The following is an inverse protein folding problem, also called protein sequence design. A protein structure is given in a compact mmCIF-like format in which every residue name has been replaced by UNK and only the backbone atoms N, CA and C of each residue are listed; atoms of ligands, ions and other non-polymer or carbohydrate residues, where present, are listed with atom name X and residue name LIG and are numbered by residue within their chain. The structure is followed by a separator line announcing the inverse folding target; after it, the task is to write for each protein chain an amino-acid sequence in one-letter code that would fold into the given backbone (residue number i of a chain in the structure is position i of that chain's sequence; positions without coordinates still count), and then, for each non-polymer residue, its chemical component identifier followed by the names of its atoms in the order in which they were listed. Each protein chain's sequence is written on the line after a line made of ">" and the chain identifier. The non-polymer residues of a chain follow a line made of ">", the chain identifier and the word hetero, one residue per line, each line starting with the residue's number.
data_IF_778268410579
#
_entry.id   IF_778268410579
#
_cell.length_a   1.000
_cell.length_b   1.000
_cell.length_c   1.000
_cell.angle_alpha   90.00
_cell.angle_beta   90.00
_cell.angle_gamma   90.00
#
_symmetry.space_group_name_H-M   'P 1'
#
loop_
_entity.id
_entity.type
_entity.pdbx_description
1 polymer ?
#
# COMPACT_ATOMS: atom_id res chain seq x y z
N UNK A 1 -20.15 12.13 28.04
CA UNK A 1 -19.61 12.69 27.01
C UNK A 1 -19.53 11.84 25.80
N UNK A 2 -20.91 12.27 24.79
CA UNK A 2 -21.18 11.88 24.11
C UNK A 2 -20.02 11.50 22.54
N UNK A 3 -19.78 10.12 22.37
CA UNK A 3 -18.47 10.30 21.48
C UNK A 3 -19.27 10.09 20.03
N UNK A 4 -19.25 10.88 19.14
CA UNK A 4 -20.02 10.86 18.16
C UNK A 4 -18.73 10.32 17.12
N UNK A 5 -18.86 9.03 16.90
CA UNK A 5 -18.10 8.81 15.86
C UNK A 5 -19.08 8.79 14.37
N UNK A 6 -18.26 9.95 13.56
CA UNK A 6 -18.25 10.16 12.13
C UNK A 6 -17.77 9.10 11.79
N UNK A 7 -17.95 8.47 10.92
CA UNK A 7 -17.52 6.89 10.33
C UNK A 7 -17.11 7.50 8.61
N UNK A 8 -16.24 8.18 8.93
CA UNK A 8 -15.31 8.48 7.72
C UNK A 8 -15.00 7.31 6.79
N UNK A 9 -15.55 7.48 5.38
CA UNK A 9 -14.95 6.42 4.77
C UNK A 9 -13.80 6.17 4.80
N UNK A 10 -13.90 5.03 4.36
CA UNK A 10 -12.29 4.37 4.44
C UNK A 10 -11.52 4.94 3.45
N UNK A 11 -10.16 4.97 4.06
CA UNK A 11 -8.94 5.92 3.66
C UNK A 11 -8.42 4.98 2.44
N UNK A 12 -8.49 5.35 1.32
CA UNK A 12 -7.82 4.51 -0.12
C UNK A 12 -6.60 3.92 -0.06
N UNK A 13 -6.19 2.72 0.44
CA UNK A 13 -4.78 2.66 0.44
C UNK A 13 -4.42 2.83 -0.83
N UNK A 14 -2.90 2.82 -0.77
CA UNK A 14 -2.01 2.03 -1.38
C UNK A 14 -2.00 0.93 -1.81
N UNK A 15 -1.20 0.08 -2.89
CA UNK A 15 -1.08 -1.54 -3.08
C UNK A 15 0.52 -1.53 -3.18
N UNK A 16 1.02 -2.68 -2.13
CA UNK A 16 2.36 -3.14 -1.87
C UNK A 16 2.68 -3.75 -3.05
N UNK A 17 3.54 -3.16 -3.78
CA UNK A 17 4.55 -4.15 -5.11
C UNK A 17 4.55 -5.49 -4.68
N UNK A 18 4.38 -6.30 -5.83
CA UNK A 18 4.73 -7.78 -5.62
C UNK A 18 5.60 -7.84 -6.93
N UNK A 19 7.12 -8.81 -6.72
CA UNK A 19 7.63 -8.70 -7.72
C UNK A 19 8.15 -10.51 -8.06
N UNK A 20 8.51 -10.95 -8.94
CA UNK A 20 8.37 -12.52 -8.91
C UNK A 20 10.17 -12.43 -10.17
N UNK A 21 10.88 -13.41 -9.23
CA UNK A 21 12.18 -13.47 -10.45
C UNK A 21 11.92 -15.35 -10.31
N UNK A 22 12.14 -15.35 -11.42
CA UNK A 22 12.53 -17.13 -11.76
C UNK A 22 13.77 -16.74 -12.29
N UNK A 23 14.49 -18.02 -11.71
CA UNK A 23 16.34 -18.35 -12.15
C UNK A 23 15.85 -19.44 -13.07
N UNK A 24 15.47 -18.99 -14.34
CA UNK A 24 16.01 -19.58 -15.67
C UNK A 24 17.25 -20.76 -16.08
N UNK A 25 18.07 -20.15 -15.57
CA UNK A 25 19.55 -20.88 -16.13
C UNK A 25 20.53 -20.80 -15.17
N UNK A 26 20.91 -21.76 -14.41
CA UNK A 26 22.25 -21.75 -13.48
C UNK A 26 23.33 -21.31 -13.59
N UNK A 27 24.09 -20.82 -13.28
CA UNK A 27 25.67 -20.07 -13.26
C UNK A 27 26.38 -21.10 -14.30
N UNK A 28 27.24 -21.11 -14.70
CA UNK A 28 28.44 -21.64 -15.19
C UNK A 28 29.95 -21.34 -14.87
N UNK A 29 29.86 -20.15 -13.82
CA UNK A 29 30.74 -19.47 -13.55
C UNK A 29 30.79 -18.79 -12.05
N UNK A 30 31.45 -18.91 -11.16
CA UNK A 30 31.34 -18.16 -9.86
C UNK A 30 31.36 -16.55 -10.16
N UNK A 31 30.79 -15.97 -9.44
CA UNK A 31 30.88 -14.58 -9.52
C UNK A 31 29.55 -13.63 -8.69
N UNK A 32 29.06 -12.55 -9.28
CA UNK A 32 28.01 -12.05 -8.44
C UNK A 32 27.20 -11.45 -9.46
N UNK A 33 25.71 -12.34 -8.81
CA UNK A 33 24.81 -11.56 -10.06
C UNK A 33 24.40 -10.35 -9.31
N UNK A 34 23.32 -9.72 -9.93
CA UNK A 34 22.72 -8.42 -9.55
C UNK A 34 21.29 -8.25 -9.41
N UNK A 35 20.39 -8.13 -8.25
CA UNK A 35 18.80 -8.12 -8.00
C UNK A 35 18.87 -6.05 -8.59
N UNK A 36 17.93 -5.55 -9.17
CA UNK A 36 17.73 -4.30 -8.83
C UNK A 36 16.39 -4.18 -8.78
N UNK A 37 15.99 -3.49 -7.52
CA UNK A 37 14.33 -3.70 -7.12
C UNK A 37 13.97 -2.11 -6.60
N UNK A 38 13.36 -1.22 -7.81
CA UNK A 38 13.03 0.20 -6.97
C UNK A 38 14.40 0.88 -7.10
N UNK A 39 15.32 0.40 -8.56
CA UNK A 39 16.34 1.33 -9.14
C UNK A 39 17.49 0.71 -7.72
N UNK A 40 16.98 0.55 -6.42
CA UNK A 40 18.25 -0.07 -5.69
C UNK A 40 19.32 -1.58 -5.88
N UNK A 41 20.16 -1.48 -6.60
CA UNK A 41 20.91 -2.75 -6.81
C UNK A 41 21.51 -3.49 -5.53
N UNK A 42 21.36 -4.88 -5.47
CA UNK A 42 21.77 -5.62 -4.47
C UNK A 42 22.28 -6.89 -5.11
N UNK A 43 23.48 -7.30 -4.47
CA UNK A 43 24.71 -8.14 -5.53
C UNK A 43 24.33 -9.38 -4.33
N UNK A 44 24.36 -10.55 -4.85
CA UNK A 44 24.54 -11.95 -4.30
C UNK A 44 25.56 -12.70 -5.10
N UNK A 45 26.81 -13.52 -4.30
CA UNK A 45 27.61 -14.56 -4.99
C UNK A 45 26.93 -15.92 -4.96
N UNK A 46 26.84 -16.65 -6.52
CA UNK A 46 26.80 -17.16 -7.09
C UNK A 46 27.97 -18.76 -6.92
N UNK A 47 28.25 -19.98 -7.01
CA UNK A 47 29.26 -20.50 -7.46
C UNK A 47 28.70 -21.18 -9.10
N UNK A 48 29.83 -21.46 -9.45
CA UNK A 48 29.47 -22.33 -10.81
C UNK A 48 28.86 -23.98 -10.35
N UNK A 49 28.65 -24.19 -9.58
CA UNK A 49 28.17 -25.48 -8.82
C UNK A 49 26.32 -25.27 -8.23
N UNK A 50 25.73 -24.34 -8.31
CA UNK A 50 24.96 -23.45 -7.98
C UNK A 50 23.99 -24.26 -8.59
N UNK A 51 22.96 -24.92 -8.50
CA UNK A 51 21.46 -25.24 -8.97
C UNK A 51 20.98 -24.18 -9.07
N UNK A 52 19.96 -23.42 -10.24
CA UNK A 52 18.70 -22.36 -10.41
C UNK A 52 18.24 -22.34 -9.17
N UNK A 53 17.80 -23.05 -8.06
CA UNK A 53 17.27 -23.83 -6.42
C UNK A 53 18.15 -22.91 -5.53
N UNK A 54 19.43 -23.45 -5.73
CA UNK A 54 20.39 -22.99 -4.51
C UNK A 54 20.55 -20.99 -5.21
N UNK A 55 20.19 -21.25 -6.30
CA UNK A 55 20.41 -19.48 -6.56
C UNK A 55 19.46 -19.03 -5.99
N UNK A 56 18.06 -19.44 -5.73
CA UNK A 56 17.31 -18.79 -5.33
C UNK A 56 17.43 -18.71 -3.62
N UNK A 57 17.90 -19.87 -3.16
CA UNK A 57 17.75 -19.73 -1.74
C UNK A 57 19.00 -18.39 -1.47
N UNK A 58 19.90 -18.78 -2.15
CA UNK A 58 21.03 -17.56 -1.81
C UNK A 58 20.71 -16.37 -1.66
N UNK A 59 19.66 -15.78 -3.18
CA UNK A 59 18.84 -14.45 -3.13
C UNK A 59 17.90 -14.35 -1.81
N UNK A 60 17.20 -15.43 -1.01
CA UNK A 60 16.40 -15.49 -0.30
C UNK A 60 17.29 -15.29 1.20
N UNK A 61 18.43 -15.94 1.17
CA UNK A 61 19.21 -15.34 2.09
C UNK A 61 19.79 -14.02 2.17
N UNK A 62 19.85 -13.05 0.82
CA UNK A 62 20.34 -12.27 1.37
C UNK A 62 19.34 -10.88 2.23
N UNK A 63 19.99 -9.99 2.76
CA UNK A 63 19.26 -8.89 3.52
C UNK A 63 18.95 -7.67 2.31
N UNK A 64 17.40 -7.77 1.76
CA UNK A 64 17.24 -6.60 0.87
C UNK A 64 16.36 -5.38 1.34
N UNK A 65 16.95 -4.93 1.62
CA UNK A 65 16.50 -3.47 2.21
C UNK A 65 14.84 -2.76 1.84
N UNK A 66 14.19 -3.10 2.93
CA UNK A 66 12.89 -2.61 2.27
C UNK A 66 12.09 -3.45 1.46
N UNK A 67 12.44 -4.54 1.34
CA UNK A 67 11.28 -6.03 0.66
C UNK A 67 11.00 -7.39 1.82
N UNK A 68 10.35 -7.63 1.70
CA UNK A 68 9.92 -9.10 2.32
C UNK A 68 10.42 -9.94 0.98
N UNK A 69 11.50 -10.62 1.54
CA UNK A 69 11.92 -11.97 0.47
C UNK A 69 11.15 -13.29 0.56
N UNK A 70 10.54 -14.10 -0.21
CA UNK A 70 10.18 -15.27 -0.58
C UNK A 70 10.08 -15.93 -1.16
N UNK A 71 9.16 -17.16 -1.56
CA UNK A 71 9.08 -18.26 -2.76
C UNK A 71 9.73 -18.98 -2.09
N UNK A 72 10.18 -20.45 -3.10
CA UNK A 72 10.69 -21.72 -3.38
C UNK A 72 11.40 -21.67 -4.62
N UNK A 73 12.95 -22.69 -4.06
CA UNK A 73 13.34 -23.25 -5.47
C UNK A 73 13.90 -22.19 -6.39
N UNK A 74 14.05 -22.37 -7.67
CA UNK A 74 14.22 -21.23 -8.31
C UNK A 74 13.60 -19.86 -8.66
N UNK A 75 12.20 -20.12 -8.34
CA UNK A 75 11.52 -18.64 -7.63
C UNK A 75 11.51 -18.12 -6.50
N UNK A 76 11.23 -16.84 -6.91
CA UNK A 76 11.81 -16.09 -5.24
C UNK A 76 10.43 -14.35 -5.73
N UNK A 77 10.23 -14.41 -4.83
CA UNK A 77 8.88 -13.46 -4.43
C UNK A 77 9.57 -12.56 -3.78
N UNK A 78 9.25 -11.22 -3.63
CA UNK A 78 10.01 -9.81 -3.23
C UNK A 78 8.56 -8.88 -2.92
N UNK A 79 8.18 -8.81 -1.93
CA UNK A 79 7.20 -8.04 -1.35
C UNK A 79 7.53 -6.35 -1.13
N UNK A 80 6.71 -5.47 -1.73
CA UNK A 80 7.76 -4.10 -0.67
C UNK A 80 6.92 -3.79 0.45
N UNK A 81 7.70 -3.19 1.11
CA UNK A 81 7.38 -3.51 2.40
C UNK A 81 6.51 -1.89 3.04
N UNK A 82 6.18 -1.22 1.72
CA UNK A 82 5.53 0.02 1.79
C UNK A 82 4.95 -0.19 0.11
N UNK A 83 3.72 0.96 0.61
CA UNK A 83 2.93 1.37 -0.63
C UNK A 83 3.82 2.71 -1.78
N UNK A 84 3.38 2.48 -2.76
CA UNK A 84 3.74 3.54 -3.84
C UNK A 84 3.87 2.78 -5.17
N UNK A 85 4.60 3.61 -6.09
CA UNK A 85 5.09 3.17 -7.44
C UNK A 85 6.14 3.06 -7.61
N UNK A 86 6.73 1.57 -8.09
CA UNK A 86 8.16 1.57 -7.91
C UNK A 86 8.75 1.41 -9.38
N UNK A 87 9.90 1.64 -9.66
CA UNK A 87 10.61 1.02 -10.95
C UNK A 87 10.26 -0.14 -11.10
N UNK A 88 10.24 -0.27 -12.39
CA UNK A 88 10.19 -1.98 -12.59
C UNK A 88 12.18 -2.43 -12.17
N UNK A 89 11.96 -3.91 -11.72
CA UNK A 89 12.61 -4.59 -11.43
C UNK A 89 13.81 -5.25 -12.48
N UNK A 90 15.21 -5.32 -12.60
CA UNK A 90 15.79 -6.04 -13.18
C UNK A 90 17.13 -7.07 -12.53
N UNK A 91 17.53 -7.98 -13.56
CA UNK A 91 18.12 -9.05 -13.15
C UNK A 91 19.32 -8.75 -14.46
N UNK A 92 20.79 -9.14 -13.63
CA UNK A 92 21.91 -8.84 -14.80
C UNK A 92 22.59 -10.42 -13.98
N UNK A 93 23.82 -11.00 -14.64
CA UNK A 93 23.69 -12.19 -14.75
C UNK A 93 25.47 -11.99 -14.28
N UNK A 94 25.62 -10.42 -14.63
CA UNK A 94 27.19 -10.17 -14.62
C UNK A 94 28.19 -11.35 -15.35
N UNK A 95 29.17 -11.70 -14.88
CA UNK A 95 29.88 -12.98 -16.21
C UNK A 95 29.48 -14.55 -15.96
N UNK A 96 28.89 -14.93 -14.94
CA UNK A 96 28.66 -15.74 -14.32
C UNK A 96 27.28 -16.68 -14.85
N UNK A 97 27.11 -16.47 -16.39
CA UNK A 97 26.18 -16.80 -17.21
C UNK A 97 24.65 -17.54 -16.91
N UNK A 98 24.78 -17.04 -15.55
CA UNK A 98 23.33 -17.05 -14.82
C UNK A 98 21.80 -16.67 -15.68
N UNK A 99 20.48 -16.80 -16.20
CA UNK A 99 19.14 -16.06 -16.50
C UNK A 99 18.59 -16.34 -15.59
N UNK A 100 17.94 -15.14 -15.11
CA UNK A 100 16.62 -14.56 -14.13
C UNK A 100 15.88 -13.68 -14.86
N UNK A 101 14.37 -14.43 -14.85
CA UNK A 101 13.58 -13.12 -15.58
C UNK A 101 12.10 -12.41 -14.67
N UNK A 102 12.35 -11.72 -14.30
CA UNK A 102 11.89 -11.05 -13.65
C UNK A 102 10.14 -10.66 -14.22
N UNK A 103 9.33 -10.38 -13.45
CA UNK A 103 7.65 -10.30 -13.65
C UNK A 103 7.02 -9.46 -12.24
N UNK A 104 6.42 -8.42 -12.83
CA UNK A 104 5.88 -7.42 -11.73
C UNK A 104 4.24 -8.08 -11.82
N UNK A 105 4.51 -8.93 -10.39
CA UNK A 105 2.76 -9.95 -10.53
C UNK A 105 2.24 -8.93 -9.66
N UNK A 106 2.37 -7.86 -8.72
CA UNK A 106 1.29 -6.75 -8.78
C UNK A 106 2.19 -5.38 -8.30
N UNK A 107 1.35 -4.69 -9.21
CA UNK A 107 2.17 -3.08 -9.29
C UNK A 107 2.06 -2.63 -8.08
N UNK A 108 3.34 -1.73 -7.14
CA UNK A 108 2.85 -0.88 -6.15
C UNK A 108 2.35 0.47 -6.49
N UNK A 109 1.21 1.00 -5.86
CA UNK A 109 0.14 1.84 -6.26
C UNK A 109 0.21 2.65 -4.54
N UNK A 110 0.38 4.20 -4.17
CA UNK A 110 0.43 5.32 -3.89
C UNK A 110 -1.09 5.25 -3.03
N UNK A 111 -1.08 5.58 -1.88
CA UNK A 111 -2.27 6.46 -1.28
C UNK A 111 -2.68 6.82 -1.94
N UNK A 112 -3.94 7.08 -2.61
CA UNK A 112 -4.40 8.43 -3.07
C UNK A 112 -4.68 9.85 -2.43
N UNK A 113 -4.31 9.26 -1.08
CA UNK A 113 -4.87 10.85 0.06
C UNK A 113 -6.47 11.03 0.20
N UNK A 114 -7.21 9.92 -0.65
CA UNK A 114 -8.41 10.63 0.09
C UNK A 114 -9.17 9.10 0.52
N UNK A 115 -10.59 9.91 0.72
CA UNK A 115 -11.42 8.89 1.43
C UNK A 115 -12.75 8.39 0.43
N UNK A 116 -13.38 6.71 0.96
CA UNK A 116 -14.45 6.07 -0.19
C UNK A 116 -15.35 7.31 0.17
N UNK A 117 -16.08 7.37 -0.43
CA UNK A 117 -17.27 8.25 -0.56
C UNK A 117 -18.37 8.10 -1.03
N UNK A 118 -19.86 8.71 -0.65
CA UNK A 118 -20.68 7.92 -1.77
C UNK A 118 -21.67 9.22 -1.84
N UNK A 119 -21.78 10.39 -2.78
CA UNK A 119 -22.44 11.87 -3.19
C UNK A 119 -23.53 11.55 -3.96
N UNK A 120 -24.40 12.38 -2.75
CA UNK A 120 -25.99 12.32 -3.16
C UNK A 120 -26.35 13.95 -3.30
N UNK A 121 -27.03 13.90 -4.05
CA UNK A 121 -27.46 15.33 -4.82
C UNK A 121 -28.95 15.53 -4.29
N UNK A 122 -29.26 16.21 -3.57
CA UNK A 122 -31.03 16.40 -3.27
C UNK A 122 -31.14 17.75 -2.78
N UNK A 123 -32.71 17.67 -2.20
CA UNK A 123 -33.22 19.37 -1.90
C UNK A 123 -33.44 19.21 -0.12
N UNK A 124 -33.21 19.93 0.50
CA UNK A 124 -33.62 20.07 1.84
C UNK A 124 -35.62 20.31 1.66
N UNK A 125 -36.15 19.31 2.00
CA UNK A 125 -37.38 19.59 1.90
C UNK A 125 -37.79 20.47 3.35
N UNK A 126 -37.50 19.80 4.36
CA UNK A 126 -38.07 21.03 6.00
C UNK A 126 -36.57 21.34 6.32
N UNK A 127 -37.06 22.39 6.58
CA UNK A 127 -35.90 23.50 8.04
C UNK A 127 -36.73 23.69 8.77
N UNK A 128 -36.27 23.53 10.40
CA UNK A 128 -36.50 24.01 11.71
C UNK A 128 -35.61 24.41 12.38
N UNK A 129 -35.83 26.00 12.63
CA UNK A 129 -34.77 26.31 13.95
C UNK A 129 -35.40 26.73 15.24
N UNK A 130 -35.46 26.13 16.50
CA UNK A 130 -35.75 26.63 17.69
C UNK A 130 -34.37 27.15 18.72
N UNK A 131 -34.97 28.36 19.87
CA UNK A 131 -33.96 28.40 20.65
C UNK A 131 -34.72 28.76 21.58
N UNK A 132 -34.04 28.06 23.19
CA UNK A 132 -34.50 28.07 23.89
C UNK A 132 -34.00 29.08 24.62
N UNK A 133 -34.25 29.63 25.70
CA UNK A 133 -33.62 30.66 26.27
C UNK A 133 -32.26 30.16 27.05
N UNK A 134 -32.80 28.81 27.25
CA UNK A 134 -31.46 28.59 28.22
C UNK A 134 -30.50 27.30 27.59
N UNK A 135 -30.97 27.03 26.01
CA UNK A 135 -30.49 25.89 25.58
C UNK A 135 -29.65 26.20 24.62
N UNK A 136 -29.07 25.27 23.94
CA UNK A 136 -28.29 25.51 22.68
C UNK A 136 -29.24 25.90 21.56
N UNK A 137 -28.91 26.26 20.46
CA UNK A 137 -29.66 26.79 19.23
C UNK A 137 -30.04 25.07 18.17
N UNK A 138 -30.34 25.01 18.32
CA UNK A 138 -31.25 23.58 17.54
C UNK A 138 -31.69 23.90 16.13
N UNK A 139 -30.77 23.31 15.16
CA UNK A 139 -31.28 23.38 13.54
C UNK A 139 -31.57 21.84 13.24
N UNK A 140 -32.70 21.49 12.66
CA UNK A 140 -33.42 20.32 12.31
C UNK A 140 -33.64 20.51 10.49
N UNK A 141 -33.49 19.36 9.82
CA UNK A 141 -33.75 19.62 8.57
C UNK A 141 -33.65 18.27 7.83
N UNK A 142 -34.68 17.90 7.24
CA UNK A 142 -35.26 17.01 6.40
C UNK A 142 -34.41 16.89 4.87
N UNK A 143 -33.83 16.33 4.11
CA UNK A 143 -33.16 16.24 2.85
C UNK A 143 -33.61 14.77 2.37
N UNK A 144 -33.89 15.27 1.10
CA UNK A 144 -34.35 13.90 -0.04
C UNK A 144 -33.22 14.19 -0.90
N UNK A 145 -32.39 13.28 -1.11
CA UNK A 145 -32.23 12.57 -2.38
C UNK A 145 -32.51 11.96 -3.27
N UNK A 146 -32.19 12.97 -4.73
CA UNK A 146 -32.53 12.29 -5.79
C UNK A 146 -31.58 11.45 -6.31
N UNK A 147 -32.29 10.08 -6.79
CA UNK A 147 -31.72 8.86 -6.95
C UNK A 147 -31.27 8.35 -6.15
N UNK A 148 -29.87 7.81 -7.08
CA UNK A 148 -29.39 6.82 -6.17
C UNK A 148 -27.85 7.49 -5.86
N UNK A 149 -27.06 7.33 -4.60
CA UNK A 149 -25.89 8.04 -4.33
C UNK A 149 -24.91 7.30 -5.66
N UNK A 150 -24.13 8.45 -5.55
CA UNK A 150 -22.89 7.97 -6.50
C UNK A 150 -21.38 7.46 -5.53
N UNK A 151 -20.96 6.27 -5.55
CA UNK A 151 -19.80 6.27 -4.84
C UNK A 151 -18.14 6.67 -5.42
N UNK A 152 -17.11 7.20 -5.00
CA UNK A 152 -16.54 7.45 -5.41
C UNK A 152 -15.27 7.81 -4.33
N UNK A 153 -14.48 9.14 -4.29
CA UNK A 153 -13.07 9.21 -3.63
C UNK A 153 -13.27 10.88 -3.36
N UNK A 154 -13.33 11.04 -1.81
CA UNK A 154 -13.46 12.44 -1.95
C UNK A 154 -12.27 12.86 -0.84
N UNK A 155 -11.75 14.33 -0.83
CA UNK A 155 -10.97 14.55 -0.09
C UNK A 155 -11.25 15.65 0.87
N UNK A 156 -10.66 15.54 2.39
CA UNK A 156 -10.98 16.46 3.34
C UNK A 156 -10.37 17.56 3.38
N UNK A 157 -10.83 18.81 3.79
CA UNK A 157 -10.47 20.16 4.28
C UNK A 157 -9.31 19.79 5.41
N UNK A 158 -8.04 20.41 5.96
CA UNK A 158 -7.32 20.05 6.78
C UNK A 158 -8.03 20.15 7.85
N UNK A 159 -9.23 20.92 8.22
CA UNK A 159 -10.14 21.64 10.12
C UNK A 159 -11.19 20.28 9.29
N UNK A 160 -11.19 19.65 8.44
CA UNK A 160 -12.21 18.38 8.91
C UNK A 160 -11.65 17.38 8.92
N UNK A 161 -10.42 16.92 8.63
CA UNK A 161 -9.52 16.46 8.89
C UNK A 161 -9.59 16.09 10.59
N UNK A 162 -9.04 17.59 10.79
CA UNK A 162 -8.23 17.92 12.33
C UNK A 162 -9.71 17.40 13.42
N UNK A 163 -11.17 17.70 12.57
CA UNK A 163 -12.15 17.13 13.42
C UNK A 163 -11.84 15.94 13.48
N UNK A 164 -11.87 15.45 12.21
CA UNK A 164 -11.75 13.76 12.44
C UNK A 164 -10.94 13.16 13.33
N UNK A 165 -10.02 13.80 13.28
CA UNK A 165 -8.60 13.03 13.87
C UNK A 165 -8.74 12.74 15.63
N UNK A 166 -9.77 13.73 16.16
CA UNK A 166 -9.64 14.54 17.75
C UNK A 166 -9.73 13.28 18.56
N UNK A 167 -10.82 12.32 17.86
CA UNK A 167 -11.13 10.91 18.71
C UNK A 167 -10.13 9.67 19.06
N UNK A 168 -9.20 9.29 18.52
CA UNK A 168 -8.23 9.06 18.90
C UNK A 168 -7.01 9.21 19.26
N UNK A 169 -6.84 9.22 21.23
CA UNK A 169 -5.51 9.03 21.85
C UNK A 169 -4.80 7.65 22.14
N UNK A 170 -4.13 6.81 21.90
CA UNK A 170 -3.69 5.90 21.79
C UNK A 170 -3.58 5.85 23.33
N UNK A 171 -3.87 4.57 23.71
CA UNK A 171 -3.71 4.45 25.27
C UNK A 171 -2.61 3.98 25.69
N UNK A 172 -1.39 3.80 26.04
CA UNK A 172 0.04 3.37 26.57
C UNK A 172 -0.17 3.32 27.86
N UNK A 173 0.03 1.80 28.42
CA UNK A 173 0.19 1.28 29.58
C UNK A 173 1.68 2.36 30.39
N UNK A 174 1.44 3.11 31.19
CA UNK A 174 3.05 3.95 31.82
C UNK A 174 3.56 2.74 32.06
N UNK A 175 5.06 2.84 32.35
CA UNK A 175 6.10 1.93 32.83
C UNK A 175 6.26 2.15 34.48
#
# INVERSE_FOLDING_TARGET
>A
MELWEIDKGSAVPGAFEVDTLTIGTAPTAAGEITITLNGVAEKVVVLSTDTAAIVGDRIRNTNVAGWTVGGTGATITFTKNTDGTNTAPAFAAGTTGAAGTFAVTTAGTAASGKYDATYYQGYITEYSKSAGTEDNVEISFTFVPNGHGVDGEATLTAEQAAVVQYVFKDTTVEA
#
